data_IF_803638386278
#
_entry.id   IF_803638386278
#
_cell.length_a   1.000
_cell.length_b   1.000
_cell.length_c   1.000
_cell.angle_alpha   90.00
_cell.angle_beta   90.00
_cell.angle_gamma   90.00
#
_symmetry.space_group_name_H-M   'P 1'
#
loop_
_entity.id
_entity.type
_entity.pdbx_description
1 polymer ?
#
# COMPACT_ATOMS: atom_id res chain seq x y z
N UNK A 1 58.92 -19.73 28.12
CA UNK A 1 58.26 -18.90 28.71
C UNK A 1 57.85 -17.48 28.19
N UNK A 2 57.56 -16.94 27.21
CA UNK A 2 57.00 -15.40 26.96
C UNK A 2 57.87 -14.73 26.89
N UNK A 3 57.93 -13.56 25.91
CA UNK A 3 56.70 -12.91 25.03
C UNK A 3 57.90 -12.77 23.98
N UNK A 4 57.01 -12.85 22.68
CA UNK A 4 57.66 -12.05 21.43
C UNK A 4 56.65 -11.19 20.87
N UNK A 5 56.08 -9.85 20.94
CA UNK A 5 55.18 -9.05 20.64
C UNK A 5 55.79 -8.45 19.07
N UNK A 6 55.07 -8.87 18.40
CA UNK A 6 55.33 -7.44 16.86
C UNK A 6 54.01 -6.53 17.14
N UNK A 7 54.88 -4.94 16.62
CA UNK A 7 53.64 -4.17 16.80
C UNK A 7 53.57 -4.25 15.18
N UNK A 8 51.93 -3.54 14.64
CA UNK A 8 51.54 -3.14 13.63
C UNK A 8 51.82 -1.79 13.12
N UNK A 9 51.73 -1.49 11.59
CA UNK A 9 52.96 -0.80 10.85
C UNK A 9 51.64 -0.42 10.47
N UNK A 10 51.61 1.16 10.98
CA UNK A 10 51.08 2.26 10.28
C UNK A 10 51.72 3.14 9.39
N UNK A 11 51.16 3.00 8.44
CA UNK A 11 51.80 3.90 7.47
C UNK A 11 50.91 5.63 7.05
N UNK A 12 51.20 6.33 7.43
CA UNK A 12 50.31 7.89 7.54
C UNK A 12 51.44 8.60 6.23
N UNK A 13 50.84 8.97 4.73
CA UNK A 13 51.37 9.64 3.78
C UNK A 13 50.93 11.17 4.27
N UNK A 14 51.29 12.16 4.61
CA UNK A 14 51.04 13.56 4.81
C UNK A 14 51.64 14.30 3.70
N UNK A 15 51.57 14.65 2.61
CA UNK A 15 51.60 15.76 1.42
C UNK A 15 51.53 17.15 1.14
N UNK A 16 51.73 18.19 1.80
CA UNK A 16 51.17 19.37 1.05
C UNK A 16 52.31 19.77 0.02
N UNK A 17 51.65 20.05 -1.19
CA UNK A 17 52.15 21.43 -1.56
C UNK A 17 51.04 22.05 -2.64
N UNK A 18 51.34 23.58 -2.86
CA UNK A 18 50.60 24.58 -3.26
C UNK A 18 51.73 25.04 -4.35
N UNK A 19 50.86 25.55 -5.28
CA UNK A 19 50.59 26.60 -6.68
C UNK A 19 50.02 26.75 -7.81
N UNK A 20 49.28 27.55 -7.88
CA UNK A 20 49.04 28.68 -8.96
C UNK A 20 48.34 27.81 -10.48
N UNK A 21 47.16 28.68 -11.10
CA UNK A 21 46.61 29.28 -12.15
C UNK A 21 46.60 28.69 -13.30
N UNK A 22 45.89 28.55 -13.85
CA UNK A 22 45.63 28.67 -15.47
C UNK A 22 43.66 28.66 -15.53
N UNK A 23 43.14 29.89 -15.43
CA UNK A 23 41.91 29.88 -16.56
C UNK A 23 41.65 29.57 -17.19
N UNK A 24 41.02 28.48 -17.52
CA UNK A 24 40.00 28.01 -18.66
C UNK A 24 38.65 28.33 -18.00
N UNK A 25 38.05 29.36 -18.85
CA UNK A 25 36.41 29.64 -19.10
C UNK A 25 36.00 28.16 -20.08
N UNK A 26 35.59 27.12 -19.08
CA UNK A 26 34.78 26.18 -19.69
C UNK A 26 33.56 26.97 -19.70
N UNK A 27 32.70 27.09 -20.41
CA UNK A 27 31.51 27.26 -20.47
C UNK A 27 31.07 26.34 -19.84
N UNK A 28 29.96 26.42 -18.80
CA UNK A 28 29.23 25.10 -17.58
C UNK A 28 28.21 24.66 -18.80
N UNK A 29 28.83 23.85 -19.45
CA UNK A 29 27.61 23.13 -20.37
C UNK A 29 26.46 22.66 -19.16
N UNK A 30 25.29 23.54 -19.52
CA UNK A 30 24.18 22.83 -18.66
C UNK A 30 23.44 21.79 -19.08
N UNK A 31 23.39 21.01 -17.91
CA UNK A 31 22.69 19.14 -18.58
C UNK A 31 22.39 18.81 -17.15
N UNK A 32 21.47 18.43 -17.06
CA UNK A 32 20.14 18.89 -17.21
C UNK A 32 19.38 19.49 -17.13
N UNK A 33 18.49 20.00 -17.47
CA UNK A 33 16.75 19.95 -16.38
C UNK A 33 16.16 18.92 -15.98
N UNK A 34 16.59 18.83 -14.49
CA UNK A 34 16.67 17.50 -13.76
C UNK A 34 14.79 17.93 -13.84
N UNK A 35 13.86 16.48 -14.52
CA UNK A 35 12.93 16.62 -14.68
C UNK A 35 12.17 16.13 -12.67
N UNK A 36 11.27 17.03 -12.18
CA UNK A 36 11.27 17.32 -11.03
C UNK A 36 10.35 15.97 -10.72
N UNK A 37 11.31 15.65 -9.41
CA UNK A 37 10.93 13.85 -8.33
C UNK A 37 9.77 13.84 -8.01
N UNK A 38 8.78 12.94 -8.29
CA UNK A 38 7.79 13.04 -7.19
C UNK A 38 8.87 12.25 -5.84
N UNK A 39 8.16 12.55 -4.74
CA UNK A 39 7.83 12.00 -3.72
C UNK A 39 6.65 11.27 -3.10
N UNK A 40 6.76 10.35 -2.09
CA UNK A 40 6.04 9.74 -1.21
C UNK A 40 4.48 10.71 -1.10
N UNK A 41 4.70 11.95 -0.34
CA UNK A 41 4.81 13.12 0.47
C UNK A 41 3.86 13.59 -0.45
N UNK A 42 4.34 13.42 -1.85
CA UNK A 42 3.43 14.23 -3.05
C UNK A 42 2.32 13.50 -3.55
N UNK A 43 2.51 11.80 -3.10
CA UNK A 43 1.67 11.00 -3.61
C UNK A 43 0.53 11.85 -2.71
N UNK A 44 0.51 11.48 -1.22
CA UNK A 44 -0.50 11.89 -0.21
C UNK A 44 -0.62 12.61 -0.36
N UNK A 45 -0.53 13.98 -0.55
CA UNK A 45 -0.90 15.72 -1.06
C UNK A 45 -1.87 15.29 -2.03
N UNK A 46 -1.81 14.57 -2.87
CA UNK A 46 -2.21 14.20 -4.55
C UNK A 46 -3.36 13.24 -3.94
N UNK A 47 -3.76 12.98 -2.83
CA UNK A 47 -4.79 12.01 -2.76
C UNK A 47 -5.84 12.74 -1.21
N UNK A 48 -5.37 14.04 -0.72
CA UNK A 48 -5.77 14.45 0.21
C UNK A 48 -6.40 15.57 -0.56
N UNK A 49 -6.79 17.00 0.42
CA UNK A 49 -7.78 17.69 0.12
C UNK A 49 -7.47 18.59 -1.36
N UNK A 50 -8.77 18.78 -1.95
CA UNK A 50 -8.62 19.34 -3.47
C UNK A 50 -7.36 20.44 -3.55
N UNK A 51 -7.55 21.46 -2.53
CA UNK A 51 -6.59 22.93 -2.57
C UNK A 51 -5.32 22.28 -2.35
N UNK A 52 -4.88 21.36 -1.37
CA UNK A 52 -3.18 20.66 -1.00
C UNK A 52 -2.40 20.94 -1.91
N UNK A 53 -3.24 19.54 -2.96
CA UNK A 53 -2.24 19.36 -4.41
C UNK A 53 -1.58 20.42 -5.38
N UNK A 54 -2.68 21.95 -5.22
CA UNK A 54 -2.80 22.76 -6.12
C UNK A 54 -1.76 23.61 -5.50
N UNK A 55 -1.18 23.96 -4.35
CA UNK A 55 -0.37 24.88 -3.65
C UNK A 55 0.93 23.42 -3.44
N UNK A 56 1.05 22.96 -3.04
CA UNK A 56 2.24 22.09 -2.49
C UNK A 56 2.86 21.37 -3.62
N UNK A 57 2.49 20.79 -4.55
CA UNK A 57 2.88 20.10 -5.01
C UNK A 57 3.10 21.09 -6.74
N UNK A 58 4.22 20.44 -7.36
CA UNK A 58 4.63 20.93 -9.22
C UNK A 58 3.48 20.20 -10.21
N UNK A 59 3.08 21.06 -10.73
CA UNK A 59 1.60 20.86 -11.60
C UNK A 59 1.92 19.72 -12.61
N UNK A 60 3.62 19.55 -12.81
CA UNK A 60 3.46 18.60 -14.03
C UNK A 60 3.40 17.06 -12.85
N UNK A 61 4.16 17.52 -11.69
CA UNK A 61 4.44 16.14 -11.24
C UNK A 61 3.30 15.52 -10.37
N UNK A 62 1.91 16.20 -10.03
CA UNK A 62 0.84 15.88 -9.84
C UNK A 62 -0.01 15.44 -11.24
N UNK A 63 0.21 16.08 -11.46
CA UNK A 63 -0.30 15.24 -13.43
C UNK A 63 -0.06 13.86 -13.85
N UNK A 64 1.11 13.69 -13.56
CA UNK A 64 1.61 12.50 -13.82
C UNK A 64 1.21 11.67 -12.73
N UNK A 65 1.39 11.88 -11.47
CA UNK A 65 0.95 11.39 -10.24
C UNK A 65 -0.19 10.28 -10.35
N UNK A 66 -1.18 11.77 -10.88
CA UNK A 66 -3.05 11.33 -11.41
C UNK A 66 -2.77 10.57 -12.58
N UNK A 67 -2.03 10.32 -13.45
CA UNK A 67 -1.85 9.69 -14.15
C UNK A 67 -1.47 7.88 -13.85
N UNK A 68 -1.39 7.96 -12.97
CA UNK A 68 -0.58 6.44 -12.80
C UNK A 68 -1.96 5.97 -11.32
N UNK A 69 -2.55 6.73 -11.39
CA UNK A 69 -3.60 6.35 -9.90
C UNK A 69 -5.06 5.56 -11.06
N UNK A 70 -5.70 3.96 -10.33
CA UNK A 70 -6.81 3.68 -10.98
C UNK A 70 -7.33 3.40 -9.40
N UNK A 71 -8.81 4.26 -9.71
CA UNK A 71 -9.79 4.13 -8.23
C UNK A 71 -10.22 2.53 -7.95
N UNK A 72 -10.48 1.84 -7.28
CA UNK A 72 -11.26 1.26 -7.02
C UNK A 72 -12.52 1.68 -6.68
N UNK A 73 -12.88 2.71 -5.60
CA UNK A 73 -13.92 3.43 -5.41
C UNK A 73 -13.62 4.83 -6.01
N UNK A 74 -14.57 5.54 -6.73
CA UNK A 74 -14.22 7.14 -7.06
C UNK A 74 -13.66 7.84 -6.04
N UNK A 75 -12.58 8.39 -6.26
CA UNK A 75 -12.36 9.48 -5.76
C UNK A 75 -12.86 10.47 -4.77
N UNK A 76 -14.20 10.39 -5.66
CA UNK A 76 -15.17 12.01 -4.93
C UNK A 76 -16.77 10.70 -5.02
N UNK A 77 -17.41 11.46 -4.29
CA UNK A 77 -19.14 11.06 -4.16
C UNK A 77 -19.22 11.76 -5.51
N UNK A 78 -19.90 11.24 -6.62
CA UNK A 78 -20.49 11.58 -7.67
C UNK A 78 -22.00 12.02 -7.13
N UNK A 79 -22.39 13.17 -7.79
CA UNK A 79 -23.79 13.38 -7.62
C UNK A 79 -24.77 12.86 -8.31
N UNK A 80 -25.42 12.55 -7.67
CA UNK A 80 -26.13 11.41 -8.55
C UNK A 80 -27.18 12.28 -9.75
N UNK A 81 -26.54 11.88 -10.67
CA UNK A 81 -27.63 12.03 -12.00
C UNK A 81 -28.64 11.15 -11.91
N UNK A 82 -30.11 11.87 -12.15
CA UNK A 82 -30.98 11.06 -11.89
C UNK A 82 -31.08 11.05 -13.56
N UNK A 83 -30.76 9.61 -13.74
CA UNK A 83 -31.25 8.76 -15.18
C UNK A 83 -32.50 8.86 -15.64
N UNK A 84 -33.23 9.05 -16.60
CA UNK A 84 -34.62 9.07 -16.99
C UNK A 84 -34.72 7.43 -17.08
N UNK A 85 -35.52 6.80 -16.23
CA UNK A 85 -36.29 5.17 -16.02
C UNK A 85 -36.59 4.71 -17.95
N UNK A 86 -36.08 3.88 -18.23
CA UNK A 86 -36.52 3.40 -19.74
C UNK A 86 -37.12 1.70 -18.77
N UNK A 87 -37.93 2.24 -18.15
CA UNK A 87 -38.83 0.30 -18.10
C UNK A 87 -39.42 0.66 -19.14
N UNK A 88 -39.64 -0.70 -20.02
CA UNK A 88 -39.90 -1.07 -21.11
C UNK A 88 -41.55 -2.01 -20.12
N UNK A 89 -42.02 -1.17 -20.51
CA UNK A 89 -43.62 -2.04 -20.02
C UNK A 89 -44.12 -2.77 -20.67
N UNK A 90 -43.53 -3.64 -22.12
CA UNK A 90 -43.99 -4.51 -22.76
C UNK A 90 -43.23 -6.05 -22.27
N UNK A 91 -42.50 -6.13 -21.16
CA UNK A 91 -41.55 -7.11 -20.80
C UNK A 91 -41.73 -7.47 -19.32
N UNK A 92 -42.28 -6.64 -18.47
CA UNK A 92 -42.19 -6.63 -16.97
C UNK A 92 -41.15 -7.30 -16.34
N UNK A 93 -39.79 -7.03 -16.72
CA UNK A 93 -38.45 -7.41 -16.49
C UNK A 93 -38.07 -5.95 -15.52
N UNK A 94 -38.06 -5.67 -14.37
CA UNK A 94 -37.27 -4.73 -13.87
C UNK A 94 -35.97 -5.36 -13.55
N UNK A 95 -34.81 -5.32 -14.38
CA UNK A 95 -33.26 -5.91 -14.08
C UNK A 95 -32.82 -5.72 -12.84
N UNK A 96 -31.73 -6.95 -12.61
CA UNK A 96 -30.86 -7.11 -11.28
C UNK A 96 -29.87 -5.79 -11.53
N UNK A 97 -29.68 -5.18 -12.23
CA UNK A 97 -28.89 -3.99 -12.45
C UNK A 97 -29.23 -2.61 -11.27
N UNK A 98 -30.68 -2.85 -10.79
CA UNK A 98 -30.66 -1.68 -9.77
C UNK A 98 -30.19 -1.93 -8.41
N UNK A 99 -30.29 -2.99 -8.09
CA UNK A 99 -29.90 -3.79 -6.83
C UNK A 99 -28.19 -3.61 -6.73
N UNK A 100 -27.70 -3.93 -7.79
CA UNK A 100 -25.89 -3.94 -8.21
C UNK A 100 -25.56 -2.49 -7.62
N UNK A 101 -26.30 -1.38 -8.14
CA UNK A 101 -26.00 -0.46 -8.38
C UNK A 101 -26.24 0.17 -6.95
N UNK A 102 -26.89 -0.07 -5.86
CA UNK A 102 -27.30 0.26 -4.80
C UNK A 102 -26.27 -0.61 -3.94
N UNK A 103 -26.15 -1.57 -3.97
CA UNK A 103 -24.73 -2.54 -3.52
C UNK A 103 -23.64 -1.52 -3.76
N UNK A 104 -22.71 -1.08 -4.45
CA UNK A 104 -21.82 -0.62 -5.14
C UNK A 104 -21.88 0.99 -4.73
N UNK A 105 -22.64 1.12 -4.35
CA UNK A 105 -23.25 3.03 -3.51
C UNK A 105 -22.71 2.82 -2.19
N UNK A 106 -23.33 1.65 -2.09
CA UNK A 106 -23.03 1.55 -0.19
C UNK A 106 -21.82 1.14 -0.27
N UNK A 107 -20.93 0.38 -0.44
CA UNK A 107 -19.42 -0.06 -0.54
C UNK A 107 -18.87 0.99 -0.89
N UNK A 108 -19.07 1.90 -1.64
CA UNK A 108 -18.27 3.48 -1.98
C UNK A 108 -18.45 4.05 -0.57
N UNK A 109 -19.85 4.32 -0.20
CA UNK A 109 -19.69 4.91 1.20
C UNK A 109 -18.93 4.30 2.36
N UNK A 110 -19.28 3.30 2.21
CA UNK A 110 -17.66 2.67 3.54
C UNK A 110 -16.49 2.63 3.18
N UNK A 111 -16.19 3.58 2.00
CA UNK A 111 -14.72 3.59 1.70
C UNK A 111 -14.51 5.11 1.66
N UNK A 112 -15.72 6.29 1.59
CA UNK A 112 -15.14 7.82 1.87
C UNK A 112 -15.70 7.87 3.23
N UNK A 113 -16.83 7.53 3.76
CA UNK A 113 -17.26 7.54 4.98
C UNK A 113 -17.24 5.93 5.93
N UNK A 114 -16.30 5.33 6.58
CA UNK A 114 -16.00 4.26 6.74
C UNK A 114 -16.43 4.38 8.50
N UNK A 115 -17.17 2.82 9.20
CA UNK A 115 -18.06 3.48 10.15
C UNK A 115 -16.81 4.12 11.45
N UNK A 116 -17.80 4.03 12.40
CA UNK A 116 -17.31 4.99 13.75
C UNK A 116 -15.85 4.42 14.24
N UNK A 117 -15.89 3.55 14.22
CA UNK A 117 -14.65 2.89 14.82
C UNK A 117 -13.90 3.02 14.18
N UNK A 118 -13.64 3.05 12.77
CA UNK A 118 -12.59 3.19 11.34
C UNK A 118 -12.40 5.11 11.81
N UNK A 119 -13.44 5.35 11.87
CA UNK A 119 -13.40 7.33 12.41
C UNK A 119 -12.68 7.44 13.18
N UNK A 120 -12.50 7.22 14.65
CA UNK A 120 -12.34 7.07 16.02
C UNK A 120 -10.56 6.85 15.49
N UNK A 121 -10.64 5.58 15.13
CA UNK A 121 -8.97 5.20 14.92
C UNK A 121 -8.16 6.39 13.76
N UNK A 122 -8.97 7.00 12.97
CA UNK A 122 -8.25 7.61 11.99
C UNK A 122 -8.38 9.33 13.09
N UNK A 123 -8.88 9.57 13.99
CA UNK A 123 -8.62 10.84 14.68
C UNK A 123 -7.49 10.23 15.77
N UNK A 124 -7.59 9.52 16.02
CA UNK A 124 -6.91 9.04 16.92
C UNK A 124 -4.92 9.23 16.70
N UNK A 125 -5.46 8.38 15.19
CA UNK A 125 -4.04 8.46 14.74
C UNK A 125 -3.33 9.83 14.36
N UNK A 126 -4.71 11.12 14.02
CA UNK A 126 -3.67 12.29 14.10
C UNK A 126 -3.44 13.07 15.11
N UNK A 127 -4.79 12.98 16.19
CA UNK A 127 -4.30 13.55 17.51
C UNK A 127 -3.19 13.31 18.22
N UNK A 128 -2.65 11.80 18.18
CA UNK A 128 -1.65 11.47 18.61
C UNK A 128 -0.05 12.13 18.03
N UNK A 129 -0.52 12.76 16.93
CA UNK A 129 0.74 13.58 15.76
C UNK A 129 1.54 12.31 15.15
N UNK A 130 0.31 11.65 14.86
CA UNK A 130 1.07 10.09 14.26
C UNK A 130 1.78 9.24 14.93
N UNK A 131 1.40 8.93 16.71
CA UNK A 131 2.55 8.20 17.22
C UNK A 131 1.72 6.74 16.93
N UNK A 132 2.65 5.52 16.43
CA UNK A 132 2.15 4.23 16.26
C UNK A 132 2.03 3.33 17.85
N UNK A 133 2.58 3.98 18.87
CA UNK A 133 1.98 3.65 20.05
C UNK A 133 0.31 3.67 20.66
N UNK A 134 0.01 4.64 19.59
CA UNK A 134 -1.76 5.01 19.80
C UNK A 134 -2.36 4.03 19.25
N UNK A 135 -1.53 3.37 18.14
CA UNK A 135 -2.72 2.19 17.54
C UNK A 135 -2.49 1.06 18.23
N UNK A 136 -1.23 0.75 18.68
CA UNK A 136 -0.87 -0.06 19.31
C UNK A 136 -1.44 -0.68 20.21
N UNK A 137 -1.97 0.60 21.51
CA UNK A 137 -2.96 0.70 22.34
C UNK A 137 -4.00 0.44 22.24
N UNK A 138 -4.99 0.40 20.97
CA UNK A 138 -6.10 -0.15 20.44
C UNK A 138 -6.38 -1.59 20.13
N UNK A 139 -5.49 -2.14 20.20
CA UNK A 139 -5.08 -3.52 19.93
C UNK A 139 -5.30 -4.60 21.36
N UNK A 140 -6.34 -5.22 21.27
CA UNK A 140 -6.35 -6.21 22.07
C UNK A 140 -5.21 -7.16 22.55
N UNK A 141 -4.79 -7.32 23.98
CA UNK A 141 -3.22 -7.84 24.30
C UNK A 141 -3.28 -9.09 23.73
N UNK A 142 -4.99 -9.63 24.18
CA UNK A 142 -4.86 -11.08 23.33
C UNK A 142 -4.14 -11.40 22.22
N UNK A 143 -2.82 -12.86 22.77
CA UNK A 143 -2.57 -12.96 21.60
C UNK A 143 -3.28 -14.21 20.49
N UNK A 144 -3.58 -13.91 19.61
CA UNK A 144 -4.35 -15.18 19.14
C UNK A 144 -2.88 -16.08 18.38
N UNK A 145 -2.69 -17.23 18.50
CA UNK A 145 -1.73 -18.17 17.52
C UNK A 145 -2.15 -18.11 16.11
N UNK A 146 -1.77 -17.62 14.96
CA UNK A 146 -1.38 -18.12 13.84
C UNK A 146 -2.02 -19.55 13.63
N UNK A 147 -3.10 -20.25 12.94
CA UNK A 147 -3.17 -21.28 12.76
C UNK A 147 -2.06 -22.17 12.08
N UNK A 148 -1.30 -23.17 12.68
CA UNK A 148 -0.53 -24.40 12.76
C UNK A 148 -1.21 -25.08 11.48
N UNK A 149 -2.36 -25.31 11.33
CA UNK A 149 -3.04 -25.78 10.62
C UNK A 149 -2.66 -25.06 8.98
N UNK A 150 -1.85 -25.27 8.43
CA UNK A 150 -1.86 -25.49 6.43
C UNK A 150 -2.58 -24.29 6.13
N UNK A 151 -2.38 -22.75 6.33
CA UNK A 151 -2.96 -21.64 5.45
C UNK A 151 -1.79 -22.03 4.09
N UNK A 152 -3.10 -22.87 3.19
CA UNK A 152 -2.78 -23.32 1.85
C UNK A 152 -1.19 -23.56 1.51
N UNK A 153 -1.41 -24.36 2.44
CA UNK A 153 0.36 -25.28 2.09
C UNK A 153 1.63 -24.47 2.61
N UNK A 154 1.66 -23.35 3.48
CA UNK A 154 2.23 -22.56 3.97
C UNK A 154 3.56 -23.37 4.65
N UNK A 155 3.02 -24.06 5.42
CA UNK A 155 3.95 -25.12 6.50
C UNK A 155 4.88 -26.46 5.84
N UNK A 156 4.15 -27.16 5.19
CA UNK A 156 4.70 -27.71 4.26
C UNK A 156 5.90 -27.21 3.48
N UNK A 157 5.66 -25.55 3.00
CA UNK A 157 6.73 -25.01 2.13
C UNK A 157 8.04 -24.41 3.40
N UNK A 158 7.90 -24.78 4.33
CA UNK A 158 8.64 -23.62 5.20
C UNK A 158 8.30 -22.20 5.49
N UNK A 159 7.00 -21.92 4.62
CA UNK A 159 7.17 -20.39 4.71
C UNK A 159 6.23 -19.93 5.67
N UNK A 160 7.27 -18.63 6.40
CA UNK A 160 6.34 -17.91 7.55
C UNK A 160 5.96 -16.65 6.61
N UNK A 161 4.32 -17.19 6.73
CA UNK A 161 3.50 -15.20 6.27
C UNK A 161 3.96 -14.24 7.37
N UNK A 162 3.78 -14.13 8.29
CA UNK A 162 3.49 -13.31 9.50
C UNK A 162 4.79 -12.85 9.94
N UNK A 163 5.20 -11.70 10.59
CA UNK A 163 6.07 -11.03 11.57
C UNK A 163 6.58 -12.11 12.70
N UNK A 164 5.22 -12.26 13.23
CA UNK A 164 5.05 -12.77 14.62
C UNK A 164 4.49 -14.55 14.90
N UNK A 165 4.94 -15.67 15.73
CA UNK A 165 3.62 -16.91 15.37
C UNK A 165 2.61 -16.35 15.66
N UNK A 166 2.11 -15.31 16.52
CA UNK A 166 0.32 -15.09 16.55
C UNK A 166 0.13 -13.85 16.15
N UNK A 167 -0.97 -13.19 16.11
CA UNK A 167 -1.84 -12.05 16.07
C UNK A 167 -2.24 -11.40 17.10
N UNK A 168 -2.93 -10.36 16.48
CA UNK A 168 -4.25 -9.42 17.41
C UNK A 168 -5.10 -9.11 16.68
N UNK A 169 -6.52 -8.99 17.50
CA UNK A 169 -7.19 -8.01 16.84
C UNK A 169 -7.32 -6.80 17.58
N UNK A 170 -8.13 -5.76 17.06
CA UNK A 170 -8.70 -4.31 17.39
C UNK A 170 -9.45 -4.42 18.31
N UNK A 171 -9.77 -3.85 19.74
CA UNK A 171 -10.39 -3.89 21.01
C UNK A 171 -12.22 -3.81 19.82
N UNK A 172 -11.77 -2.29 18.67
CA UNK A 172 -13.00 -2.71 18.24
C UNK A 172 -13.09 -3.62 17.14
N UNK A 173 -14.36 -4.50 17.51
CA UNK A 173 -14.58 -5.38 17.09
C UNK A 173 -14.64 -5.21 15.24
N UNK A 174 -15.85 -4.36 14.72
CA UNK A 174 -15.74 -3.58 13.77
C UNK A 174 -14.65 -2.88 12.44
N UNK A 175 -13.55 -2.40 13.19
CA UNK A 175 -12.48 -2.38 12.55
C UNK A 175 -11.81 -3.57 12.02
N UNK A 176 -11.51 -4.71 12.73
CA UNK A 176 -11.40 -6.54 11.93
C UNK A 176 -12.33 -6.09 10.94
N UNK A 177 -13.81 -6.16 11.41
CA UNK A 177 -14.49 -6.59 10.41
C UNK A 177 -14.53 -5.95 8.92
N UNK A 178 -13.80 -4.39 9.12
CA UNK A 178 -13.67 -3.21 8.00
C UNK A 178 -12.20 -3.66 7.27
N UNK A 179 -11.18 -3.84 7.61
CA UNK A 179 -10.04 -4.67 7.66
C UNK A 179 -10.21 -5.87 5.89
N UNK A 180 -10.70 -6.67 7.04
CA UNK A 180 -11.42 -7.88 5.92
C UNK A 180 -11.99 -7.39 4.92
N UNK A 181 -13.17 -6.42 5.08
CA UNK A 181 -14.40 -5.85 3.80
C UNK A 181 -13.21 -5.37 2.94
N UNK A 182 -11.69 -4.33 3.45
CA UNK A 182 -11.22 -3.92 2.39
C UNK A 182 -10.68 -5.03 1.50
N UNK A 183 -10.32 -6.33 2.49
CA UNK A 183 -9.44 -7.41 1.13
C UNK A 183 -10.69 -7.87 0.17
N UNK A 184 -11.53 -8.23 0.50
CA UNK A 184 -12.65 -8.65 -0.18
C UNK A 184 -13.13 -7.99 -1.12
N UNK A 185 -13.37 -6.69 -0.65
CA UNK A 185 -13.35 -5.36 -1.94
C UNK A 185 -12.35 -5.51 -3.07
N UNK A 186 -11.00 -5.65 -2.88
CA UNK A 186 -9.88 -4.95 -3.61
C UNK A 186 -10.17 -6.61 -4.62
N UNK A 187 -10.46 -7.31 -4.38
CA UNK A 187 -10.81 -8.79 -4.86
C UNK A 187 -11.59 -8.55 -5.86
N UNK A 188 -12.71 -7.96 -5.34
CA UNK A 188 -14.22 -8.39 -6.33
C UNK A 188 -14.00 -7.11 -6.75
N UNK A 189 -13.28 -5.75 -6.61
CA UNK A 189 -13.39 -4.50 -8.08
C UNK A 189 -11.89 -4.79 -8.51
N UNK A 190 -11.16 -5.38 -8.01
CA UNK A 190 -9.68 -5.15 -9.14
C UNK A 190 -9.89 -5.74 -10.71
N UNK A 191 -10.84 -6.81 -10.87
CA UNK A 191 -10.98 -6.32 -12.69
C UNK A 191 -11.43 -5.28 -13.23
N UNK A 192 -12.03 -4.57 -12.63
CA UNK A 192 -12.49 -3.31 -13.03
C UNK A 192 -11.43 -2.54 -13.41
N UNK A 193 -10.41 -2.20 -12.80
CA UNK A 193 -8.82 -1.56 -13.17
C UNK A 193 -7.68 -1.86 -13.80
N UNK A 194 -8.09 -3.82 -13.74
CA UNK A 194 -7.06 -4.61 -14.85
C UNK A 194 -6.37 -5.21 -13.58
N UNK A 195 -6.44 -5.02 -12.04
CA UNK A 195 -5.92 -5.51 -11.45
C UNK A 195 -7.13 -7.45 -10.79
N UNK A 196 -5.82 -8.17 -11.63
CA UNK A 196 -6.96 -9.48 -11.57
C UNK A 196 -5.94 -9.77 -9.64
N UNK A 197 -6.89 -10.32 -8.70
CA UNK A 197 -6.18 -10.75 -7.81
C UNK A 197 -6.53 -12.13 -7.25
N UNK A 198 -6.40 -13.04 -6.55
CA UNK A 198 -7.03 -13.83 -5.65
C UNK A 198 -6.19 -13.82 -4.02
N UNK A 199 -7.45 -14.16 -3.18
CA UNK A 199 -7.22 -13.94 -1.74
C UNK A 199 -6.67 -15.46 -1.59
N UNK A 200 -4.97 -15.17 -1.23
CA UNK A 200 -4.44 -16.56 -0.78
C UNK A 200 -3.04 -15.92 -0.51
N UNK A 201 -2.25 -17.05 0.04
CA UNK A 201 -0.73 -16.71 0.86
C UNK A 201 0.27 -16.46 -0.20
N UNK A 202 0.10 -16.67 -1.88
CA UNK A 202 0.96 -15.84 -2.91
C UNK A 202 0.44 -14.98 -3.57
N UNK A 203 -0.40 -14.18 -3.31
CA UNK A 203 -1.17 -12.67 -4.17
C UNK A 203 -1.54 -11.87 -3.28
N UNK A 204 -3.13 -11.78 -2.85
CA UNK A 204 -3.09 -10.60 -2.07
C UNK A 204 -3.70 -10.78 -0.42
N UNK A 205 -2.98 -11.20 1.09
CA UNK A 205 -3.16 -11.62 2.01
C UNK A 205 -2.17 -10.79 2.92
N UNK A 206 -2.17 -9.43 2.32
CA UNK A 206 -1.66 -8.95 3.56
C UNK A 206 -1.56 -7.47 3.34
N UNK A 207 -1.47 -6.64 4.16
CA UNK A 207 -1.07 -5.36 4.01
C UNK A 207 -0.22 -4.51 5.23
N UNK A 208 0.67 -2.86 5.35
CA UNK A 208 1.13 -2.62 5.45
C UNK A 208 0.25 -1.27 6.64
N UNK A 209 -0.09 -1.27 7.88
CA UNK A 209 -0.80 0.18 8.53
C UNK A 209 0.38 0.56 8.70
N UNK A 210 0.20 2.26 7.58
CA UNK A 210 1.11 3.46 8.42
C UNK A 210 0.53 4.57 8.84
N UNK A 211 1.36 5.68 9.48
CA UNK A 211 0.54 6.69 10.14
C UNK A 211 1.52 7.84 8.87
N UNK A 212 0.86 8.33 7.79
CA UNK A 212 1.17 9.65 6.63
C UNK A 212 2.58 10.51 7.65
N UNK A 213 3.51 10.72 6.91
CA UNK A 213 4.41 11.54 7.80
C UNK A 213 3.96 12.78 8.81
N UNK A 214 3.53 13.48 7.57
CA UNK A 214 3.21 14.72 7.57
C UNK A 214 1.83 15.02 8.27
N UNK A 215 0.60 14.26 7.56
CA UNK A 215 -0.32 14.74 8.43
C UNK A 215 -0.75 13.71 9.40
N UNK A 216 -0.25 12.61 9.85
CA UNK A 216 -0.59 11.21 10.49
C UNK A 216 -1.71 10.85 10.36
N UNK A 217 -2.14 10.66 8.92
CA UNK A 217 -3.35 9.71 8.10
C UNK A 217 -3.49 8.91 8.16
N UNK A 218 -3.72 7.98 8.72
CA UNK A 218 -3.88 6.31 8.86
C UNK A 218 -4.21 6.24 7.51
N UNK A 219 -3.42 4.70 6.87
CA UNK A 219 -3.31 3.91 5.57
C UNK A 219 -2.58 2.99 6.04
N UNK A 220 -2.96 1.64 4.82
CA UNK A 220 -2.72 0.24 4.53
C UNK A 220 -2.32 0.49 2.95
N UNK A 221 -0.96 0.58 3.16
CA UNK A 221 -0.32 -0.43 1.41
C UNK A 221 -0.46 -1.64 1.72
N UNK A 222 -1.37 -2.48 0.48
CA UNK A 222 -1.34 -3.50 0.75
C UNK A 222 -1.00 -4.10 -0.68
N UNK A 223 -0.12 -5.45 -0.71
CA UNK A 223 0.85 -5.76 -1.59
C UNK A 223 -0.51 -7.05 -1.98
N UNK A 224 -1.00 -7.14 -3.42
CA UNK A 224 -1.41 -7.98 -4.55
C UNK A 224 0.44 -8.76 -5.49
N UNK A 225 0.44 -10.16 -5.41
CA UNK A 225 1.02 -10.06 -6.20
C UNK A 225 2.49 -10.94 -5.35
N UNK A 226 2.41 -10.80 -4.04
CA UNK A 226 3.78 -10.93 -3.20
C UNK A 226 4.85 -12.24 -3.69
N UNK A 227 4.27 -13.21 -4.24
CA UNK A 227 5.15 -14.41 -4.65
C UNK A 227 4.96 -14.71 -6.31
N UNK A 228 5.22 -14.05 -6.64
CA UNK A 228 5.12 -14.49 -8.53
C UNK A 228 5.89 -15.86 -8.65
N UNK A 229 5.20 -16.79 -9.22
CA UNK A 229 6.12 -18.23 -9.17
C UNK A 229 7.27 -17.91 -9.63
N UNK A 230 8.06 -18.86 -9.67
CA UNK A 230 9.87 -18.65 -10.45
C UNK A 230 9.54 -19.25 -11.76
N UNK A 231 10.07 -18.04 -13.03
CA UNK A 231 10.34 -18.86 -14.35
C UNK A 231 11.19 -18.46 -14.61
N UNK A 232 12.40 -19.53 -15.00
CA UNK A 232 13.79 -19.14 -16.06
C UNK A 232 13.43 -18.67 -16.51
N UNK A 233 12.69 -17.72 -17.78
CA UNK A 233 12.78 -16.82 -18.42
C UNK A 233 12.25 -15.35 -18.30
N UNK A 234 10.95 -15.32 -17.41
CA UNK A 234 9.85 -13.89 -17.38
C UNK A 234 10.76 -13.59 -15.46
N UNK A 235 10.67 -14.81 -14.74
CA UNK A 235 11.33 -14.26 -13.08
C UNK A 235 11.97 -15.30 -12.24
N UNK A 236 13.06 -14.90 -13.21
CA UNK A 236 14.36 -16.22 -12.60
C UNK A 236 15.21 -15.88 -10.94
N UNK A 237 13.76 -15.16 -10.29
CA UNK A 237 14.12 -14.99 -8.68
C UNK A 237 13.87 -15.71 -8.03
N UNK A 238 14.32 -16.59 -7.25
CA UNK A 238 14.18 -17.42 -5.71
C UNK A 238 13.93 -16.33 -4.89
N UNK A 239 12.56 -16.48 -4.63
CA UNK A 239 12.07 -15.70 -2.84
C UNK A 239 12.10 -16.11 -1.89
N UNK A 240 12.31 -17.90 -2.17
CA UNK A 240 12.46 -18.61 -0.70
C UNK A 240 11.39 -19.63 -0.55
N UNK A 241 10.96 -19.78 0.49
CA UNK A 241 9.80 -20.75 1.27
C UNK A 241 8.83 -20.64 0.62
N UNK A 242 8.42 -19.41 0.79
CA UNK A 242 7.17 -18.72 0.47
C UNK A 242 6.23 -18.62 -0.95
N UNK A 243 7.33 -18.59 -2.05
CA UNK A 243 7.44 -18.80 -3.29
C UNK A 243 6.88 -20.21 -3.96
N UNK A 244 7.25 -21.22 -3.06
CA UNK A 244 7.37 -22.47 -3.54
C UNK A 244 5.55 -22.76 -3.90
N UNK A 245 5.18 -23.81 -4.87
CA UNK A 245 3.97 -23.54 -5.53
C UNK A 245 2.91 -22.98 -5.71
N UNK A 246 3.44 -21.54 -5.58
CA UNK A 246 2.93 -20.22 -6.37
C UNK A 246 2.40 -20.55 -8.10
N UNK A 247 1.03 -20.00 -8.41
CA UNK A 247 0.60 -20.13 -9.57
C UNK A 247 0.51 -18.40 -9.67
N UNK A 248 1.13 -17.44 -9.43
CA UNK A 248 1.24 -16.23 -9.51
C UNK A 248 1.87 -15.93 -10.41
N UNK A 249 1.25 -15.50 -12.14
CA UNK A 249 2.25 -15.31 -12.94
C UNK A 249 3.02 -13.57 -12.76
N UNK A 250 4.49 -14.28 -13.59
CA UNK A 250 4.97 -12.89 -13.55
C UNK A 250 4.64 -12.29 -14.87
N UNK A 251 4.31 -10.76 -14.82
CA UNK A 251 4.22 -10.10 -16.52
C UNK A 251 3.52 -8.71 -15.98
N UNK A 252 2.91 -7.98 -16.47
CA UNK A 252 2.51 -6.44 -16.67
C UNK A 252 1.16 -6.29 -15.74
N UNK A 253 0.69 -7.18 -15.10
CA UNK A 253 0.07 -7.27 -14.03
C UNK A 253 0.22 -6.66 -12.35
N UNK A 254 1.43 -6.63 -12.52
CA UNK A 254 2.90 -6.86 -11.57
C UNK A 254 2.87 -4.93 -11.37
N UNK A 255 2.27 -4.43 -12.23
CA UNK A 255 2.50 -3.10 -12.34
C UNK A 255 1.28 -2.39 -10.90
N UNK A 256 0.35 -3.31 -11.45
CA UNK A 256 -1.01 -3.14 -10.39
C UNK A 256 -0.70 -3.27 -9.00
N UNK A 257 0.17 -4.00 -8.36
CA UNK A 257 -0.16 -4.71 -7.68
C UNK A 257 -0.05 -4.19 -5.95
N UNK A 258 0.73 -2.62 -6.35
CA UNK A 258 0.23 -1.56 -4.71
C UNK A 258 -0.95 -1.15 -4.80
N UNK A 259 -1.44 -1.26 -3.66
CA UNK A 259 -2.84 -0.99 -3.74
C UNK A 259 -2.90 -0.03 -2.38
N UNK A 260 -3.42 0.79 -2.64
CA UNK A 260 -3.44 2.14 -0.96
C UNK A 260 -4.72 2.39 -0.87
N UNK A 261 -4.91 2.09 0.15
CA UNK A 261 -6.23 2.87 1.52
C UNK A 261 -5.71 3.56 2.19
N UNK A 262 -6.59 4.89 2.26
CA UNK A 262 -6.48 6.05 3.31
C UNK A 262 -7.74 6.33 3.73
N UNK A 263 -7.31 6.51 5.25
CA UNK A 263 -8.65 6.61 5.98
C UNK A 263 -8.80 8.24 5.70
N UNK A 264 -10.55 8.49 6.16
CA UNK A 264 -10.79 10.25 5.54
C UNK A 264 -9.26 11.04 6.99
N UNK A 265 -9.37 12.20 6.45
CA UNK A 265 -8.33 12.69 7.19
C UNK A 265 -8.78 13.65 7.65
N UNK A 266 -8.93 13.64 9.07
CA UNK A 266 -9.36 14.62 10.03
C UNK A 266 -8.88 16.07 10.01
N UNK A 267 -9.48 17.31 10.90
CA UNK A 267 -9.25 18.66 10.80
C UNK A 267 -8.37 18.48 12.26
N UNK A 268 -6.84 19.26 12.50
CA UNK A 268 -6.39 19.64 13.16
C UNK A 268 -6.85 20.34 14.14
N UNK A 269 -8.05 21.37 14.09
CA UNK A 269 -9.05 22.19 14.40
C UNK A 269 -9.95 21.96 14.87
N UNK A 270 -10.55 21.41 14.61
CA UNK A 270 -11.99 21.01 15.34
C UNK A 270 -12.08 19.22 14.53
N UNK A 271 -14.16 19.30 14.55
CA UNK A 271 -14.31 18.07 14.41
C UNK A 271 -14.28 17.79 13.45
N UNK A 272 -14.42 18.49 12.34
CA UNK A 272 -14.64 18.38 10.58
C UNK A 272 -13.50 17.43 10.12
N UNK A 273 -13.93 17.01 9.13
CA UNK A 273 -12.89 16.04 7.77
C UNK A 273 -12.07 16.88 6.70
N UNK A 274 -11.39 16.82 6.49
CA UNK A 274 -10.56 17.56 5.57
C UNK A 274 -10.80 16.73 4.09
N UNK A 275 -10.70 15.46 4.18
CA UNK A 275 -10.58 14.77 3.39
C UNK A 275 -11.50 13.10 3.49
N UNK A 276 -12.07 12.91 2.24
CA UNK A 276 -12.40 11.19 2.67
C UNK A 276 -12.03 10.67 2.44
N UNK A 277 -12.12 9.04 3.13
CA UNK A 277 -10.87 7.70 2.57
C UNK A 277 -11.49 7.72 0.72
N UNK A 278 -10.04 6.96 0.70
CA UNK A 278 -9.72 6.71 -0.82
C UNK A 278 -8.85 5.20 -0.49
N UNK A 279 -9.44 4.46 -1.72
CA UNK A 279 -9.06 3.23 -2.06
C UNK A 279 -8.44 3.27 -3.56
N UNK A 280 -7.28 3.19 -4.22
CA UNK A 280 -6.23 3.27 -5.10
C UNK A 280 -5.64 2.43 -5.52
N UNK A 281 -5.46 1.98 -6.54
CA UNK A 281 -4.49 1.08 -7.29
C UNK A 281 -3.18 2.28 -7.84
N UNK A 282 -2.27 1.72 -7.06
CA UNK A 282 -1.05 2.70 -7.49
C UNK A 282 0.15 2.06 -8.82
N UNK A 283 -0.07 2.50 -10.11
CA UNK A 283 0.25 1.99 -11.73
C UNK A 283 1.66 2.44 -11.59
N UNK A 284 2.54 1.52 -11.22
CA UNK A 284 3.80 1.05 -11.46
C UNK A 284 4.63 0.30 -12.60
N UNK A 285 3.68 0.87 -13.57
CA UNK A 285 4.11 0.94 -15.00
C UNK A 285 5.79 1.23 -15.40
N UNK A 286 6.44 0.66 -16.19
CA UNK A 286 7.77 1.26 -16.19
C UNK A 286 8.05 2.86 -16.72
N UNK A 287 7.08 3.43 -17.41
CA UNK A 287 7.36 4.50 -17.79
C UNK A 287 6.62 5.26 -17.12
N UNK A 288 5.97 5.42 -16.44
CA UNK A 288 5.50 5.82 -14.96
C UNK A 288 6.36 6.51 -14.13
N UNK A 289 5.83 7.60 -13.58
CA UNK A 289 6.49 8.42 -12.30
C UNK A 289 6.15 7.55 -10.98
N UNK A 290 5.54 6.40 -10.77
CA UNK A 290 5.76 5.92 -9.36
C UNK A 290 6.94 4.90 -9.84
N UNK A 291 7.28 4.01 -10.56
CA UNK A 291 8.10 2.90 -11.02
C UNK A 291 9.10 4.02 -11.00
N UNK A 292 9.71 5.26 -12.05
CA UNK A 292 10.69 5.95 -12.06
C UNK A 292 10.96 6.55 -10.57
N UNK A 293 10.37 7.44 -9.68
CA UNK A 293 10.54 8.23 -8.80
C UNK A 293 10.60 7.52 -7.43
N UNK A 294 9.39 6.62 -7.22
CA UNK A 294 8.76 6.13 -5.42
C UNK A 294 9.16 4.61 -5.27
N UNK A 295 9.76 3.74 -6.83
CA UNK A 295 10.22 2.31 -6.11
C UNK A 295 11.39 2.16 -6.27
N UNK A 296 12.14 1.97 -4.86
CA UNK A 296 13.48 1.61 -4.83
C UNK A 296 14.23 0.80 -5.92
N UNK A 297 15.34 1.44 -6.61
CA UNK A 297 15.96 0.39 -7.67
C UNK A 297 16.33 -1.08 -7.36
N UNK A 298 16.52 -1.74 -5.83
CA UNK A 298 16.88 -2.98 -5.89
C UNK A 298 15.15 -3.47 -6.02
N UNK A 299 14.01 -2.96 -5.86
CA UNK A 299 13.00 -3.76 -5.59
C UNK A 299 12.06 -3.60 -7.23
N UNK A 300 12.55 -2.67 -7.86
CA UNK A 300 11.71 -2.51 -9.19
C UNK A 300 11.75 -4.07 -10.29
N UNK A 301 12.40 -4.82 -9.99
CA UNK A 301 12.04 -5.81 -10.83
C UNK A 301 10.63 -6.60 -10.17
N UNK A 302 10.03 -6.44 -8.38
CA UNK A 302 9.03 -6.96 -8.50
C UNK A 302 8.22 -5.30 -8.17
N UNK A 303 8.41 -4.37 -8.43
CA UNK A 303 8.04 -2.87 -8.33
C UNK A 303 7.12 -2.74 -7.34
N UNK A 304 7.56 -2.99 -5.99
CA UNK A 304 7.09 -3.01 -4.91
C UNK A 304 7.86 -0.99 -4.29
N UNK A 305 6.49 -0.83 -3.91
CA UNK A 305 6.38 -0.04 -2.46
C UNK A 305 6.52 -0.07 -1.20
N UNK A 306 7.18 0.67 -0.62
CA UNK A 306 7.62 0.45 0.99
C UNK A 306 6.91 1.21 1.98
N UNK A 307 5.70 0.63 2.60
CA UNK A 307 4.99 1.62 3.72
C UNK A 307 6.06 2.74 4.51
N UNK A 308 7.15 2.63 4.64
CA UNK A 308 8.34 3.55 5.20
C UNK A 308 8.21 4.26 4.18
N UNK A 309 8.17 4.79 3.21
CA UNK A 309 8.45 5.75 2.82
C UNK A 309 7.21 6.12 2.21
N UNK A 310 5.96 5.81 2.77
CA UNK A 310 4.53 7.21 2.96
C UNK A 310 4.60 7.54 4.47
N UNK A 311 5.10 6.78 5.68
CA UNK A 311 4.96 7.02 6.60
C UNK A 311 5.56 6.44 7.71
N UNK A 312 5.29 6.06 9.25
CA UNK A 312 5.98 5.32 9.82
C UNK A 312 4.89 3.97 10.14
N UNK A 313 5.44 2.98 9.67
CA UNK A 313 5.01 1.34 9.54
C UNK A 313 4.55 1.61 11.08
N UNK A 314 3.21 0.58 11.50
CA UNK A 314 2.65 0.62 12.55
C UNK A 314 2.35 -1.60 13.03
N UNK A 315 1.82 -1.70 12.11
CA UNK A 315 1.12 -2.95 12.36
C UNK A 315 1.37 -3.89 10.88
N UNK A 316 1.48 -5.17 10.94
CA UNK A 316 0.87 -6.17 10.17
C UNK A 316 -0.70 -6.69 9.46
N UNK A 317 -1.46 -6.32 8.83
CA UNK A 317 -2.44 -6.71 8.76
C UNK A 317 -2.32 -8.00 7.63
N UNK A 318 -3.05 -8.78 8.16
CA UNK A 318 -3.20 -10.45 7.23
C UNK A 318 -4.18 -11.15 7.35
N UNK A 319 -4.08 -11.63 6.28
CA UNK A 319 -5.70 -11.69 5.77
C UNK A 319 -5.42 -13.11 4.98
N UNK A 320 -5.83 -14.56 6.22
CA UNK A 320 -5.45 -15.45 5.37
C UNK A 320 -6.69 -16.71 5.66
N UNK A 321 -6.71 -17.52 4.61
CA UNK A 321 -7.77 -18.92 4.64
C UNK A 321 -7.16 -20.07 5.41
N UNK A 322 -8.22 -19.94 6.81
CA UNK A 322 -7.27 -21.00 7.70
C UNK A 322 -8.61 -22.12 7.53
N UNK A 323 -9.67 -22.08 6.44
CA UNK A 323 -10.34 -23.23 5.94
C UNK A 323 -9.75 -24.86 5.36
N UNK A 324 -10.50 -25.77 5.42
CA UNK A 324 -9.85 -26.43 4.86
C UNK A 324 -10.47 -27.17 3.68
N UNK A 325 -10.21 -27.89 2.93
CA UNK A 325 -10.26 -28.69 1.94
C UNK A 325 -12.00 -28.76 1.51
N UNK A 326 -12.25 -27.40 1.10
CA UNK A 326 -13.68 -27.52 0.56
C UNK A 326 -14.60 -26.34 1.18
N UNK A 327 -13.94 -25.52 1.90
CA UNK A 327 -14.75 -24.63 2.19
C UNK A 327 -13.70 -23.09 3.32
N UNK A 328 -13.27 -22.00 2.33
CA UNK A 328 -12.63 -20.74 2.58
C UNK A 328 -12.78 -20.51 3.90
N UNK A 329 -12.37 -20.36 5.12
CA UNK A 329 -12.06 -19.63 6.14
C UNK A 329 -11.16 -18.82 6.48
N UNK A 330 -11.71 -17.26 6.42
CA UNK A 330 -10.43 -16.46 5.75
C UNK A 330 -10.65 -16.19 7.70
N UNK A 331 -9.13 -15.55 8.26
CA UNK A 331 -9.19 -14.77 9.65
C UNK A 331 -8.29 -13.73 9.30
N UNK A 332 -8.65 -12.54 9.95
CA UNK A 332 -7.48 -11.96 9.99
C UNK A 332 -6.22 -11.53 11.56
N UNK A 333 -4.85 -11.33 10.83
CA UNK A 333 -4.23 -10.94 12.38
C UNK A 333 -3.50 -10.07 12.05
N UNK A 334 -3.22 -9.50 12.96
CA UNK A 334 -2.59 -7.93 13.44
C UNK A 334 -1.33 -8.17 13.83
N UNK A 335 -0.50 -8.05 12.97
CA UNK A 335 1.19 -8.23 14.01
C UNK A 335 2.27 -7.37 13.83
#
# INVERSE_FOLDING_TARGET
>A
MVNSYAPLRFTIFISFSLAAATSFKLSASHSPSSLPKATAGDLLTVLGPPSSAAYNVNPAVSRELRSCLRFLVPFQPRKPIPEPERCSLRTGLCSGRRRRFEEEEDENSLVWWPPESILDLARLAVDSGGDPGSIHRALDPTMIPVPTTNVEGSRTSKCQLTRTPYGRHFIAEEVNSYFEFLFRLIESRGPSVGLNVSLSRYDLFHGHLFLASESGRLGILFHAKEYPAYDKRLFPYNMGYCQRGSDVKYGDSINLRNILWLAPLPSKSGPGWLAPGVLVVLDAHPDGIIYRDLIPNYVKFVRTIYEDDLGTSTVDVNYFNVGGAGEPDYQLFIC
#
